data_IF_731751957290
#
_entry.id   IF_731751957290
#
_cell.length_a   1.000
_cell.length_b   1.000
_cell.length_c   1.000
_cell.angle_alpha   90.00
_cell.angle_beta   90.00
_cell.angle_gamma   90.00
#
_symmetry.space_group_name_H-M   'P 1'
#
loop_
_entity.id
_entity.type
_entity.pdbx_description
1 polymer ?
#
# COMPACT_ATOMS: atom_id res chain seq x y z
N UNK A 1 -0.07 -3.59 -27.00
CA UNK A 1 0.93 -2.00 -26.93
C UNK A 1 1.14 -2.48 -28.50
N UNK A 2 1.61 -0.91 -28.78
CA UNK A 2 2.92 -0.60 -29.58
C UNK A 2 4.23 -0.40 -29.29
N UNK A 3 5.28 -0.51 -30.11
CA UNK A 3 6.17 -0.38 -29.97
C UNK A 3 6.95 0.80 -28.49
N UNK A 4 6.03 1.82 -28.66
CA UNK A 4 6.34 2.49 -27.99
C UNK A 4 5.36 2.07 -26.28
N UNK A 5 4.44 1.98 -26.05
CA UNK A 5 4.08 1.06 -25.12
C UNK A 5 5.03 0.03 -24.31
N UNK A 6 5.39 -0.66 -25.28
CA UNK A 6 6.56 -1.75 -24.96
C UNK A 6 7.75 -1.13 -24.50
N UNK A 7 7.91 0.17 -25.07
CA UNK A 7 9.51 0.45 -24.29
C UNK A 7 9.32 1.59 -23.38
N UNK A 8 7.59 2.05 -22.56
CA UNK A 8 7.33 2.62 -21.89
C UNK A 8 7.44 1.70 -20.57
N UNK A 9 6.72 0.15 -20.90
CA UNK A 9 6.68 -0.59 -19.68
C UNK A 9 8.27 -1.17 -19.94
N UNK A 10 9.29 -1.09 -20.69
CA UNK A 10 10.26 -1.63 -19.94
C UNK A 10 11.04 -0.91 -19.32
N UNK A 11 10.98 0.83 -19.55
CA UNK A 11 11.82 1.76 -19.48
C UNK A 11 11.49 2.19 -17.13
N UNK A 12 10.24 2.21 -17.62
CA UNK A 12 9.66 2.93 -16.38
C UNK A 12 8.61 1.42 -15.83
N UNK A 13 9.38 0.40 -15.55
CA UNK A 13 8.41 -1.32 -15.00
C UNK A 13 7.81 -0.58 -13.70
N UNK A 14 6.29 -1.00 -13.54
CA UNK A 14 5.74 -0.40 -12.21
C UNK A 14 5.22 0.68 -11.95
N UNK A 15 5.28 1.86 -13.42
CA UNK A 15 5.28 2.96 -13.38
C UNK A 15 4.41 3.36 -14.50
N UNK A 16 4.04 2.54 -15.12
CA UNK A 16 2.77 2.25 -16.45
C UNK A 16 1.79 1.89 -16.10
N UNK A 17 0.77 2.67 -16.39
CA UNK A 17 -0.17 2.20 -15.69
C UNK A 17 -1.84 2.28 -17.00
N UNK A 18 -2.54 0.66 -16.99
CA UNK A 18 -3.70 1.08 -17.67
C UNK A 18 -4.94 1.33 -17.34
N UNK A 19 -5.42 2.84 -18.01
CA UNK A 19 -6.42 3.52 -17.19
C UNK A 19 -7.63 3.07 -18.01
N UNK A 20 -7.78 2.35 -18.44
CA UNK A 20 -8.84 1.36 -19.13
C UNK A 20 -9.52 0.60 -18.22
N UNK A 21 -8.40 -0.37 -17.39
CA UNK A 21 -8.87 -1.10 -16.50
C UNK A 21 -9.11 -0.70 -14.97
N UNK A 22 -8.56 0.60 -14.97
CA UNK A 22 -8.93 1.41 -13.66
C UNK A 22 -10.21 1.58 -13.71
N UNK A 23 -10.65 2.66 -14.79
CA UNK A 23 -12.49 2.49 -14.81
C UNK A 23 -13.08 1.13 -14.73
N UNK A 24 -13.00 0.07 -15.14
CA UNK A 24 -13.35 -1.43 -14.59
C UNK A 24 -13.49 -1.59 -13.17
N UNK A 25 -12.73 -1.24 -12.60
CA UNK A 25 -12.74 -1.43 -11.00
C UNK A 25 -13.29 -0.30 -10.06
N UNK A 26 -13.06 0.82 -10.47
CA UNK A 26 -13.42 2.10 -9.63
C UNK A 26 -14.93 2.20 -9.58
N UNK A 27 -15.90 1.97 -10.06
CA UNK A 27 -17.17 2.17 -10.01
C UNK A 27 -17.51 1.21 -8.78
N UNK A 28 -16.53 0.06 -8.37
CA UNK A 28 -17.29 -1.01 -7.56
C UNK A 28 -16.54 -0.60 -6.08
N UNK A 29 -15.74 -0.30 -5.80
CA UNK A 29 -14.74 0.08 -4.35
C UNK A 29 -14.51 1.75 -3.99
N UNK A 30 -14.88 1.88 -2.97
CA UNK A 30 -14.56 3.45 -2.12
C UNK A 30 -12.81 3.19 -1.70
N UNK A 31 -12.13 2.85 -2.40
CA UNK A 31 -10.31 2.62 -2.56
C UNK A 31 -10.24 3.65 -3.15
N UNK A 32 -9.27 4.49 -2.99
CA UNK A 32 -8.39 5.85 -3.48
C UNK A 32 -7.61 5.45 -5.15
N UNK A 33 -7.71 6.05 -5.97
CA UNK A 33 -8.24 5.75 -7.21
C UNK A 33 -5.71 5.86 -7.20
N UNK A 34 -5.03 5.96 -6.79
CA UNK A 34 -3.39 6.23 -6.62
C UNK A 34 -3.31 4.71 -6.17
N UNK A 35 -4.10 3.57 -5.22
CA UNK A 35 -3.99 2.72 -4.89
C UNK A 35 -4.56 1.69 -5.95
N UNK A 36 -5.70 1.72 -6.50
CA UNK A 36 -5.88 0.90 -7.80
C UNK A 36 -4.64 1.10 -8.55
N UNK A 37 -4.86 2.30 -8.56
CA UNK A 37 -3.58 2.21 -10.11
C UNK A 37 -2.08 1.17 -9.48
N UNK A 38 -2.12 1.83 -8.46
CA UNK A 38 -0.54 0.68 -8.01
C UNK A 38 -0.62 -0.90 -8.44
N UNK A 39 -1.66 -1.03 -7.98
CA UNK A 39 -2.12 -2.44 -7.44
C UNK A 39 -2.08 -2.97 -9.42
N UNK A 40 -3.01 -2.44 -10.40
CA UNK A 40 -2.83 -2.68 -11.96
C UNK A 40 -1.60 -2.43 -12.56
N UNK A 41 -0.74 -1.23 -11.44
CA UNK A 41 0.70 -1.57 -12.24
C UNK A 41 1.28 -2.62 -11.91
N UNK A 42 1.33 -3.21 -10.67
CA UNK A 42 1.75 -4.28 -10.14
C UNK A 42 1.51 -5.58 -11.24
N UNK A 43 0.38 -5.69 -11.29
CA UNK A 43 -0.65 -7.24 -11.52
C UNK A 43 -1.01 -7.05 -13.41
N UNK A 44 -1.37 -6.21 -13.76
CA UNK A 44 -1.82 -5.56 -15.08
C UNK A 44 -0.60 -5.10 -16.46
N UNK A 45 0.67 -6.06 -16.54
CA UNK A 45 1.92 -5.11 -17.38
C UNK A 45 1.53 -6.24 -18.93
N UNK A 46 0.59 -6.57 -18.97
CA UNK A 46 1.29 -7.26 -20.10
C UNK A 46 -0.43 -6.95 -20.96
N UNK A 47 -0.65 -7.20 -22.25
CA UNK A 47 -1.73 -7.00 -23.58
C UNK A 47 -1.91 -8.40 -23.75
N UNK A 48 -2.03 -9.47 -23.04
CA UNK A 48 -2.73 -10.36 -23.67
C UNK A 48 -3.41 -11.03 -22.75
N UNK A 49 -5.02 -10.95 -23.25
CA UNK A 49 -6.28 -10.76 -22.88
C UNK A 49 -6.23 -12.03 -21.32
N UNK A 50 -5.92 -13.21 -21.51
CA UNK A 50 -6.00 -13.83 -20.37
C UNK A 50 -5.26 -13.79 -19.41
N UNK A 51 -3.80 -12.68 -19.88
CA UNK A 51 -2.93 -12.36 -18.66
C UNK A 51 -3.67 -11.32 -17.94
N UNK A 52 -4.29 -9.82 -18.70
CA UNK A 52 -4.93 -9.37 -18.43
C UNK A 52 -5.63 -9.57 -17.11
N UNK A 53 -6.81 -10.65 -17.65
CA UNK A 53 -7.55 -11.42 -16.63
C UNK A 53 -7.52 -11.78 -15.70
N UNK A 54 -6.26 -12.82 -15.63
CA UNK A 54 -5.66 -12.99 -14.73
C UNK A 54 -4.98 -12.10 -13.63
N UNK A 55 -4.31 -11.19 -14.23
CA UNK A 55 -3.99 -9.50 -13.36
C UNK A 55 -5.15 -8.76 -12.90
N UNK A 56 -6.39 -9.01 -13.38
CA UNK A 56 -7.67 -8.06 -12.86
C UNK A 56 -7.99 -9.12 -11.89
N UNK A 57 -8.22 -10.34 -11.50
CA UNK A 57 -8.30 -11.51 -10.89
C UNK A 57 -7.73 -10.99 -9.07
N UNK A 58 -6.57 -11.04 -9.69
CA UNK A 58 -5.34 -10.60 -8.50
C UNK A 58 -5.56 -9.85 -8.13
N UNK A 59 -5.80 -8.26 -8.80
CA UNK A 59 -5.77 -7.10 -7.89
C UNK A 59 -7.12 -7.30 -7.38
N UNK A 60 -8.09 -7.97 -7.36
CA UNK A 60 -9.93 -7.84 -7.07
C UNK A 60 -9.13 -9.27 -5.87
N UNK A 61 -8.65 -9.73 -5.83
CA UNK A 61 -8.45 -10.90 -4.63
C UNK A 61 -7.60 -9.95 -3.91
N UNK A 62 -6.52 -9.39 -3.97
CA UNK A 62 -5.36 -8.75 -3.31
C UNK A 62 -6.40 -7.52 -2.66
N UNK A 63 -7.25 -7.03 -3.22
CA UNK A 63 -8.33 -6.25 -2.28
C UNK A 63 -9.19 -6.68 -1.32
N UNK A 64 -9.92 -7.88 -1.95
CA UNK A 64 -10.57 -8.50 -0.98
C UNK A 64 -9.90 -8.79 0.62
N UNK A 65 -8.55 -9.26 0.41
CA UNK A 65 -7.99 -9.99 1.22
C UNK A 65 -7.48 -8.88 2.33
N UNK A 66 -7.06 -7.93 1.80
CA UNK A 66 -5.96 -7.13 2.57
C UNK A 66 -6.84 -5.62 2.53
N UNK A 67 -7.98 -5.08 1.98
CA UNK A 67 -8.28 -3.57 2.00
C UNK A 67 -9.74 -4.37 3.13
N UNK A 68 -9.32 -3.20 4.26
CA UNK A 68 -10.64 -3.30 5.35
C UNK A 68 -11.34 -2.28 4.90
N UNK A 69 -12.73 -2.53 4.77
CA UNK A 69 -13.80 -1.21 5.08
C UNK A 69 -13.84 -0.84 6.50
N UNK A 70 -14.32 0.53 6.94
CA UNK A 70 -14.39 1.19 8.17
C UNK A 70 -15.54 0.61 9.08
N UNK A 71 -16.12 -0.28 8.41
CA UNK A 71 -17.35 -1.42 9.46
C UNK A 71 -16.84 -2.76 9.69
N UNK A 72 -15.96 -3.20 9.30
CA UNK A 72 -15.22 -4.38 9.23
C UNK A 72 -13.92 -4.44 10.17
N UNK A 73 -13.41 -3.12 11.07
CA UNK A 73 -12.27 -2.81 11.66
C UNK A 73 -11.80 -3.65 12.39
N UNK A 74 -13.10 -4.38 13.72
CA UNK A 74 -13.26 -5.06 14.79
C UNK A 74 -12.55 -6.84 13.68
N UNK A 75 -13.33 -6.87 12.97
CA UNK A 75 -13.07 -8.45 12.24
C UNK A 75 -11.45 -8.91 11.69
N UNK A 76 -10.85 -7.19 11.06
CA UNK A 76 -9.72 -7.22 10.95
C UNK A 76 -8.61 -7.59 12.19
N UNK A 77 -8.98 -6.59 13.22
CA UNK A 77 -8.24 -6.84 14.22
C UNK A 77 -8.57 -8.06 15.33
N UNK A 78 -9.57 -8.68 14.91
CA UNK A 78 -9.66 -10.40 15.52
C UNK A 78 -8.75 -11.04 14.66
N UNK A 79 -8.81 -10.90 13.38
CA UNK A 79 -8.12 -11.79 12.69
C UNK A 79 -6.71 -11.92 12.72
N UNK A 80 -6.35 -10.39 13.33
CA UNK A 80 -4.96 -10.54 13.67
C UNK A 80 -4.31 -11.23 15.07
N UNK A 81 -5.17 -11.15 15.78
CA UNK A 81 -5.02 -11.75 17.12
C UNK A 81 -5.13 -13.05 16.94
N UNK A 82 -6.23 -13.53 16.44
CA UNK A 82 -6.16 -15.29 16.33
C UNK A 82 -5.69 -15.40 15.44
N UNK A 83 -4.81 -15.12 14.21
CA UNK A 83 -3.76 -15.41 13.27
C UNK A 83 -2.32 -14.96 13.77
N UNK A 84 -1.80 -14.85 14.49
CA UNK A 84 -0.74 -13.87 14.65
C UNK A 84 -0.46 -12.63 13.71
N UNK A 85 -0.90 -12.33 12.29
CA UNK A 85 -0.40 -11.04 11.53
C UNK A 85 -1.30 -11.57 10.19
N UNK A 86 -1.61 -10.14 9.66
CA UNK A 86 -2.08 -10.13 8.19
C UNK A 86 -1.47 -9.40 7.75
N UNK A 87 -1.69 -8.62 6.55
CA UNK A 87 -1.28 -7.93 5.47
C UNK A 87 -2.35 -6.94 5.32
N UNK A 88 -2.46 -5.44 5.43
CA UNK A 88 -3.65 -4.84 5.20
C UNK A 88 -2.62 -3.61 4.21
N UNK A 89 -4.17 -3.21 3.11
CA UNK A 89 -4.07 -1.84 2.80
C UNK A 89 -4.61 -0.88 3.38
N UNK A 90 -3.76 0.15 4.30
CA UNK A 90 -4.43 1.27 4.77
C UNK A 90 -3.60 2.40 5.11
N UNK A 91 -4.12 3.86 5.10
CA UNK A 91 -3.50 4.83 5.25
C UNK A 91 -2.99 4.87 6.81
N UNK A 92 -1.95 4.78 7.19
CA UNK A 92 -0.88 4.74 8.19
C UNK A 92 -0.85 6.50 8.49
N UNK A 93 -0.47 6.93 9.79
CA UNK A 93 -0.12 7.98 10.26
C UNK A 93 0.78 7.65 11.91
N UNK A 94 2.21 8.30 11.64
CA UNK A 94 3.06 8.08 13.42
C UNK A 94 2.22 9.42 14.17
N UNK A 95 2.62 8.90 14.80
CA UNK A 95 1.95 10.34 16.21
C UNK A 95 3.10 9.87 17.13
N UNK A 96 3.85 11.42 17.70
CA UNK A 96 4.68 11.25 18.88
C UNK A 96 3.61 11.70 19.63
N UNK A 97 3.45 10.55 20.84
CA UNK A 97 2.64 10.74 22.37
C UNK A 97 3.31 11.10 23.43
N UNK A 98 3.72 12.39 23.75
CA UNK A 98 4.25 12.67 24.99
C UNK A 98 4.42 11.86 25.94
N UNK A 99 3.21 11.68 26.31
CA UNK A 99 3.01 10.43 27.89
C UNK A 99 3.18 9.69 27.64
N UNK A 100 3.34 9.02 26.62
CA UNK A 100 4.19 7.78 26.34
C UNK A 100 5.46 7.78 25.52
N UNK A 101 6.20 8.83 25.55
CA UNK A 101 7.12 9.59 25.11
C UNK A 101 7.95 8.27 24.07
N UNK A 102 6.89 8.18 23.12
CA UNK A 102 6.95 7.03 22.02
C UNK A 102 6.17 7.63 20.83
N UNK A 103 6.57 7.12 19.64
CA UNK A 103 5.88 7.10 18.42
C UNK A 103 4.93 6.06 18.41
N UNK A 104 3.35 6.29 17.98
CA UNK A 104 2.26 5.35 17.76
C UNK A 104 2.06 5.58 16.21
N UNK A 105 2.07 3.93 15.99
CA UNK A 105 1.15 4.08 14.36
C UNK A 105 -0.15 4.13 14.56
N UNK A 106 -0.95 4.87 13.54
CA UNK A 106 -2.84 5.26 13.64
C UNK A 106 -3.06 4.50 12.25
N UNK A 107 -3.88 3.45 12.03
CA UNK A 107 -4.59 3.34 10.57
C UNK A 107 -5.75 3.41 10.57
N UNK A 108 -6.24 4.32 9.63
CA UNK A 108 -7.52 4.86 8.95
C UNK A 108 -8.67 3.42 9.00
N UNK A 109 -7.90 2.62 8.35
CA UNK A 109 -9.64 1.49 8.15
C UNK A 109 -9.03 0.23 9.41
N UNK A 110 -7.97 -0.13 9.51
CA UNK A 110 -7.89 -0.84 10.99
C UNK A 110 -8.58 -0.67 12.23
N UNK A 111 -8.75 0.88 12.50
CA UNK A 111 -9.22 1.62 13.19
C UNK A 111 -8.31 1.35 14.72
N UNK A 112 -6.73 1.49 15.20
CA UNK A 112 -6.39 1.26 16.02
C UNK A 112 -5.10 2.89 15.45
N UNK A 113 -5.28 3.38 17.26
CA UNK A 113 -4.22 4.66 17.11
C UNK A 113 -3.26 3.60 18.01
N UNK A 114 -3.20 3.20 18.74
CA UNK A 114 -1.94 2.47 19.80
C UNK A 114 -0.99 1.49 18.58
N UNK A 115 -0.77 1.35 17.30
CA UNK A 115 -0.08 0.29 17.12
C UNK A 115 1.51 0.72 17.26
N UNK A 116 1.62 -0.44 17.44
CA UNK A 116 3.48 0.17 17.92
C UNK A 116 4.74 0.08 16.58
N UNK A 117 5.14 1.47 16.77
CA UNK A 117 5.89 1.03 15.04
C UNK A 117 7.47 1.75 15.20
N UNK A 118 8.13 0.72 14.58
CA UNK A 118 9.84 1.27 14.86
C UNK A 118 10.15 2.64 14.29
N UNK A 119 11.33 2.81 14.57
CA UNK A 119 11.92 4.12 13.75
C UNK A 119 12.08 4.28 12.57
N UNK A 120 12.79 2.77 11.85
CA UNK A 120 12.90 2.54 10.83
C UNK A 120 12.20 3.23 9.70
N UNK A 121 10.74 2.76 10.18
CA UNK A 121 9.37 3.17 8.95
C UNK A 121 9.31 4.37 9.11
N UNK A 122 9.59 5.39 9.88
CA UNK A 122 8.98 6.85 9.96
C UNK A 122 10.21 7.70 9.68
N UNK A 123 11.35 7.22 10.09
CA UNK A 123 12.08 8.10 9.70
C UNK A 123 12.66 7.71 7.90
N UNK A 124 12.42 6.79 6.96
CA UNK A 124 12.54 6.71 6.05
C UNK A 124 11.46 7.65 4.80
N UNK A 125 10.28 7.54 5.43
CA UNK A 125 9.44 8.26 5.37
C UNK A 125 8.52 9.11 5.86
N UNK A 126 9.20 10.43 5.93
CA UNK A 126 8.81 11.37 6.99
C UNK A 126 6.81 12.04 6.48
N UNK A 127 6.67 11.72 5.63
CA UNK A 127 4.96 11.66 5.70
C UNK A 127 3.93 11.26 6.27
N UNK A 128 4.90 10.15 7.01
CA UNK A 128 4.10 9.25 7.76
C UNK A 128 4.32 10.23 9.47
N UNK A 129 4.83 10.94 9.39
CA UNK A 129 5.00 12.15 10.73
C UNK A 129 3.73 13.50 10.08
N UNK A 130 3.30 13.25 9.53
CA UNK A 130 2.65 14.57 8.64
C UNK A 130 1.12 13.97 8.31
N UNK A 131 0.77 14.00 7.13
CA UNK A 131 -0.45 13.48 6.55
C UNK A 131 -0.58 12.31 6.39
N UNK A 132 0.31 11.31 7.08
CA UNK A 132 0.20 10.15 6.63
C UNK A 132 0.42 9.86 5.28
N UNK A 133 0.68 8.24 4.82
CA UNK A 133 0.64 7.38 3.62
C UNK A 133 -0.42 6.68 3.96
N UNK A 134 -0.71 5.93 2.52
CA UNK A 134 -1.42 4.81 2.01
C UNK A 134 0.08 3.91 1.56
N UNK A 135 -0.22 2.38 2.40
CA UNK A 135 1.30 1.62 2.36
C UNK A 135 0.52 0.05 2.59
N UNK A 136 0.94 -0.90 1.95
CA UNK A 136 1.05 -2.37 2.25
C UNK A 136 1.69 -2.52 3.70
N UNK A 137 0.83 -2.38 4.96
CA UNK A 137 1.09 -2.78 6.34
C UNK A 137 0.86 -3.99 7.03
N UNK A 138 2.01 -4.98 7.09
CA UNK A 138 1.92 -6.22 8.23
C UNK A 138 1.62 -5.90 9.07
N UNK A 139 0.67 -5.80 10.15
CA UNK A 139 0.64 -5.71 11.68
C UNK A 139 0.21 -6.96 11.92
N UNK A 140 1.02 -7.73 13.30
CA UNK A 140 1.37 -8.73 14.01
C UNK A 140 0.53 -8.27 15.83
N UNK A 141 -0.02 -9.37 16.14
CA UNK A 141 -0.51 -9.46 17.42
C UNK A 141 1.34 -9.46 18.12
N UNK A 142 0.84 -8.62 19.45
CA UNK A 142 1.96 -9.01 20.55
C UNK A 142 1.25 -10.01 21.42
N UNK A 143 2.71 -11.11 21.29
CA UNK A 143 1.74 -12.66 22.99
C UNK A 143 2.73 -12.12 24.04
N UNK A 144 3.25 -10.62 24.08
CA UNK A 144 4.22 -10.87 25.59
C UNK A 144 3.19 -10.00 25.78
N UNK A 145 2.57 -9.97 27.37
CA UNK A 145 1.73 -9.60 27.93
C UNK A 145 2.15 -8.73 28.89
N UNK A 146 3.82 -8.47 29.14
CA UNK A 146 4.20 -7.59 29.82
C UNK A 146 4.13 -6.07 28.99
N UNK A 147 3.93 -5.90 27.55
CA UNK A 147 4.20 -4.68 26.89
C UNK A 147 3.02 -4.34 26.67
N UNK A 148 2.45 -2.80 26.49
CA UNK A 148 2.19 -2.03 26.58
C UNK A 148 0.69 -1.56 24.98
N UNK A 149 0.90 -2.55 24.26
CA UNK A 149 0.60 -2.88 22.97
C UNK A 149 0.28 -4.00 22.61
N UNK A 150 -0.64 -4.00 21.97
CA UNK A 150 -1.65 -5.73 21.12
C UNK A 150 -1.35 -5.93 19.67
N UNK A 151 -0.67 -4.71 19.08
CA UNK A 151 -0.14 -4.92 17.66
C UNK A 151 1.20 -4.01 16.92
N UNK A 152 1.64 -4.45 16.85
CA UNK A 152 2.72 -4.02 16.05
C UNK A 152 2.63 -3.90 14.15
N UNK A 153 3.64 -2.44 13.86
CA UNK A 153 4.20 -3.00 12.37
C UNK A 153 5.48 -3.53 12.23
N UNK A 154 4.69 -5.04 11.50
CA UNK A 154 5.73 -5.83 11.23
C UNK A 154 6.44 -5.30 10.32
N UNK A 155 5.62 -5.32 8.84
CA UNK A 155 6.69 -4.52 8.00
C UNK A 155 6.04 -3.31 7.01
N UNK A 156 5.92 -2.11 6.63
CA UNK A 156 5.30 -1.09 5.64
C UNK A 156 5.86 -0.66 4.82
N UNK A 157 4.84 -0.92 3.87
CA UNK A 157 5.52 -0.71 2.06
C UNK A 157 4.53 0.71 1.33
N UNK A 158 5.25 1.85 1.69
CA UNK A 158 4.57 2.85 0.92
C UNK A 158 3.81 2.37 -0.28
N UNK A 159 2.18 2.46 -1.17
CA UNK A 159 1.88 2.73 -1.99
C UNK A 159 1.93 4.06 -2.92
N UNK A 160 1.89 5.06 -2.27
CA UNK A 160 2.35 6.26 -2.59
C UNK A 160 3.72 6.39 -2.62
N UNK A 161 4.25 7.00 -3.57
CA UNK A 161 5.81 8.05 -4.02
C UNK A 161 5.94 8.52 -2.48
N UNK A 162 6.87 8.24 -1.89
CA UNK A 162 7.50 8.92 -0.81
C UNK A 162 8.34 9.68 -1.17
N UNK A 163 8.84 9.41 -2.45
CA UNK A 163 9.88 11.01 -2.99
C UNK A 163 10.20 10.54 -4.52
N UNK A 164 10.03 11.60 -5.37
CA UNK A 164 10.04 10.87 -6.65
C UNK A 164 11.41 11.48 -6.79
N UNK A 165 12.31 10.11 -7.89
CA UNK A 165 13.15 10.54 -8.25
C UNK A 165 13.27 10.93 -10.05
N UNK A 166 13.79 11.99 -9.39
CA UNK A 166 13.73 13.16 -10.53
C UNK A 166 15.32 12.57 -11.93
N UNK A 167 16.43 12.04 -11.42
CA UNK A 167 17.22 11.13 -11.89
C UNK A 167 16.90 10.01 -13.05
N UNK A 168 16.39 9.07 -12.05
CA UNK A 168 16.26 7.95 -12.84
C UNK A 168 15.11 8.46 -13.70
N UNK A 169 14.28 9.36 -13.45
CA UNK A 169 13.14 9.75 -14.45
C UNK A 169 13.96 10.49 -15.73
N UNK A 170 15.08 11.33 -16.02
CA UNK A 170 15.88 11.89 -16.71
C UNK A 170 16.46 10.81 -17.55
N UNK A 171 16.77 10.35 -16.71
CA UNK A 171 17.58 9.10 -17.24
C UNK A 171 16.91 8.19 -18.26
N UNK A 172 15.60 7.33 -18.06
CA UNK A 172 14.53 6.95 -18.62
C UNK A 172 14.13 7.39 -19.81
N UNK A 173 13.69 8.49 -19.50
CA UNK A 173 12.93 9.89 -20.61
C UNK A 173 14.32 10.09 -21.53
N UNK A 174 15.64 10.11 -21.30
CA UNK A 174 16.56 10.41 -22.13
C UNK A 174 16.46 9.15 -23.48
N UNK A 175 16.15 7.41 -23.51
CA UNK A 175 15.91 6.81 -24.14
C UNK A 175 15.39 7.01 -24.85
N UNK A 176 14.28 7.76 -25.13
CA UNK A 176 13.66 7.86 -26.29
C UNK A 176 13.46 9.17 -26.82
N UNK A 177 13.20 8.29 -28.07
CA UNK A 177 13.48 9.56 -29.26
C UNK A 177 12.42 10.84 -29.63
N UNK A 178 11.31 10.97 -29.03
CA UNK A 178 10.53 12.11 -29.12
C UNK A 178 10.16 12.73 -27.84
#
# INVERSE_FOLDING_TARGET
MDALDQKLTSIFDGKVVRKDLLHRIKKGTNVPTFVLEFLLARFCASNEPAEIQAGMEAVLETLNDNYVRPNEANAAQSRVATKGKHRFIDKVHVNYVEKDRRHWAALENFDSRRVAISEKFYRDHERLLQGGLWAEVTIAYNEIEDDDYTFFVEDLRPIQLSRFDFGAYCEGRAQFTR
#
